data_IF_384742892447
#
_entry.id   IF_384742892447
#
_cell.length_a   1.000
_cell.length_b   1.000
_cell.length_c   1.000
_cell.angle_alpha   90.00
_cell.angle_beta   90.00
_cell.angle_gamma   90.00
#
_symmetry.space_group_name_H-M   'P 1'
#
loop_
_entity.id
_entity.type
_entity.pdbx_description
1 polymer ?
#
# COMPACT_ATOMS: atom_id res chain seq x y z
N UNK A 1 18.18 -11.42 -3.46
CA UNK A 1 16.40 -11.04 -4.24
C UNK A 1 16.27 -12.77 -4.01
N UNK A 2 14.93 -12.84 -3.60
CA UNK A 2 14.41 -14.00 -3.64
C UNK A 2 13.63 -14.28 -4.85
N UNK A 3 13.94 -15.27 -5.89
CA UNK A 3 13.10 -15.18 -7.66
C UNK A 3 12.05 -15.98 -7.48
N UNK A 4 11.56 -16.24 -8.19
CA UNK A 4 10.63 -17.04 -8.92
C UNK A 4 10.73 -18.13 -9.16
N UNK A 5 12.08 -18.33 -9.49
CA UNK A 5 12.57 -19.85 -9.25
C UNK A 5 12.81 -20.79 -7.80
N UNK A 6 12.57 -20.09 -6.99
CA UNK A 6 12.96 -20.60 -5.65
C UNK A 6 11.47 -21.29 -5.34
N UNK A 7 10.42 -20.33 -5.76
CA UNK A 7 8.53 -20.91 -5.59
C UNK A 7 8.19 -22.31 -6.22
N UNK A 8 9.26 -22.89 -7.47
CA UNK A 8 8.81 -23.48 -8.62
C UNK A 8 8.51 -25.20 -7.59
N UNK A 9 9.06 -25.20 -6.54
CA UNK A 9 8.51 -26.40 -5.36
C UNK A 9 7.25 -26.58 -4.75
N UNK A 10 6.64 -25.20 -4.50
CA UNK A 10 5.70 -24.86 -4.21
C UNK A 10 4.07 -24.98 -5.30
N UNK A 11 4.12 -25.45 -6.70
CA UNK A 11 3.80 -25.22 -7.92
C UNK A 11 2.72 -24.53 -8.04
N UNK A 12 1.20 -24.98 -8.29
CA UNK A 12 0.27 -23.86 -8.48
C UNK A 12 -0.09 -23.33 -7.33
N UNK A 13 0.55 -23.82 -6.07
CA UNK A 13 0.40 -22.92 -4.58
C UNK A 13 1.28 -21.62 -4.34
N UNK A 14 1.90 -22.01 -5.30
CA UNK A 14 3.24 -20.52 -4.98
C UNK A 14 2.74 -19.24 -5.08
N UNK A 15 1.42 -18.69 -5.88
CA UNK A 15 0.56 -17.45 -6.03
C UNK A 15 0.09 -17.17 -4.67
N UNK A 16 -0.33 -18.51 -3.40
CA UNK A 16 -1.03 -17.67 -2.64
C UNK A 16 -0.14 -17.61 -1.14
N UNK A 17 1.38 -18.30 -1.52
CA UNK A 17 2.14 -18.33 -0.63
C UNK A 17 3.08 -16.75 -0.78
N UNK A 18 3.07 -16.15 -2.41
CA UNK A 18 3.84 -15.25 -2.43
C UNK A 18 3.62 -14.54 -4.21
N UNK A 19 3.49 -13.25 -3.93
CA UNK A 19 3.67 -12.26 -5.06
C UNK A 19 4.45 -12.73 -6.15
N UNK A 20 4.61 -12.61 -7.74
CA UNK A 20 5.62 -12.94 -8.83
C UNK A 20 6.76 -12.09 -8.06
N UNK A 21 7.98 -12.29 -8.85
CA UNK A 21 9.31 -11.16 -8.41
C UNK A 21 8.85 -9.98 -9.56
N UNK A 22 7.54 -10.09 -10.66
CA UNK A 22 7.52 -8.73 -10.87
C UNK A 22 6.47 -8.32 -10.44
N UNK A 23 5.00 -8.37 -10.06
CA UNK A 23 4.21 -8.27 -9.22
C UNK A 23 5.01 -7.38 -7.97
N UNK A 24 6.43 -7.90 -7.12
CA UNK A 24 6.71 -7.20 -5.93
C UNK A 24 7.37 -6.04 -6.59
N UNK A 25 8.49 -6.20 -8.03
CA UNK A 25 9.13 -4.73 -7.95
C UNK A 25 7.87 -3.89 -8.74
N UNK A 26 6.84 -4.21 -9.43
CA UNK A 26 6.25 -2.92 -9.19
C UNK A 26 5.24 -2.54 -8.04
N UNK A 27 5.24 -3.49 -7.07
CA UNK A 27 4.46 -2.65 -5.92
C UNK A 27 5.73 -1.67 -5.42
N UNK A 28 6.82 -2.19 -5.39
CA UNK A 28 8.13 -1.59 -4.69
C UNK A 28 8.30 -0.05 -5.65
N UNK A 29 8.35 -0.68 -6.73
CA UNK A 29 8.47 0.82 -7.10
C UNK A 29 7.46 1.83 -7.65
N UNK A 30 6.21 1.61 -7.19
CA UNK A 30 4.99 2.14 -6.88
C UNK A 30 5.31 3.52 -6.46
N UNK A 31 4.85 5.03 -6.92
CA UNK A 31 5.08 6.30 -6.60
C UNK A 31 4.66 6.45 -5.32
N UNK A 32 5.73 7.13 -4.35
CA UNK A 32 5.28 6.91 -2.67
C UNK A 32 5.68 8.25 -2.52
N UNK A 33 4.98 9.18 -1.85
CA UNK A 33 5.14 10.00 -1.22
C UNK A 33 4.81 10.40 0.26
N UNK A 34 6.22 10.35 1.23
CA UNK A 34 6.17 10.36 2.70
C UNK A 34 5.75 11.57 3.58
N UNK A 35 5.24 12.34 2.84
CA UNK A 35 5.17 13.69 3.40
C UNK A 35 3.53 13.65 3.36
N UNK A 36 2.96 13.00 2.69
CA UNK A 36 1.12 12.85 1.71
C UNK A 36 0.87 11.82 2.36
N UNK A 37 1.25 10.74 2.43
CA UNK A 37 0.71 9.84 2.35
C UNK A 37 0.43 9.29 4.43
N UNK A 38 -0.67 9.59 4.69
CA UNK A 38 -0.89 9.34 5.22
C UNK A 38 -1.74 8.53 5.98
N UNK A 39 -2.02 7.26 7.29
CA UNK A 39 -3.40 6.46 7.95
C UNK A 39 -4.27 7.58 8.59
N UNK A 40 -5.65 7.84 8.56
CA UNK A 40 -6.27 8.72 9.20
C UNK A 40 -7.48 7.94 9.40
N UNK A 41 -8.19 7.91 10.91
CA UNK A 41 -9.14 6.88 11.25
C UNK A 41 -10.43 7.43 10.93
N UNK A 42 -11.16 6.53 10.39
CA UNK A 42 -12.39 6.82 9.85
C UNK A 42 -13.73 5.55 11.11
N UNK A 43 -14.33 6.15 11.06
CA UNK A 43 -15.35 5.77 12.10
C UNK A 43 -15.92 4.60 12.08
N UNK A 44 -15.79 4.17 10.66
CA UNK A 44 -16.85 2.82 10.05
C UNK A 44 -15.49 1.77 9.90
N UNK A 45 -14.28 2.13 9.17
CA UNK A 45 -13.13 1.38 8.78
C UNK A 45 -12.13 1.42 10.06
N UNK A 46 -12.20 2.15 10.97
CA UNK A 46 -11.05 2.40 12.20
C UNK A 46 -9.97 3.03 11.86
N UNK A 47 -9.11 2.84 10.37
CA UNK A 47 -8.12 3.44 9.76
C UNK A 47 -8.32 3.28 8.25
N UNK A 48 -8.43 4.08 7.59
CA UNK A 48 -8.05 4.44 5.82
C UNK A 48 -6.85 4.90 5.99
N UNK A 49 -6.32 4.52 4.57
CA UNK A 49 -5.16 5.32 3.73
C UNK A 49 -5.51 6.47 3.26
N UNK A 50 -4.93 7.72 3.17
CA UNK A 50 -5.55 8.53 2.41
C UNK A 50 -4.05 9.69 2.38
N UNK A 51 -4.13 11.03 1.11
CA UNK A 51 -3.69 11.73 1.05
C UNK A 51 -3.66 12.79 1.59
N UNK A 52 -2.54 13.66 2.16
CA UNK A 52 -2.90 15.12 3.10
C UNK A 52 -3.01 15.92 1.91
N UNK A 53 -3.83 16.67 1.73
CA UNK A 53 -4.31 18.19 0.65
C UNK A 53 -3.83 19.28 1.62
N UNK A 54 -4.39 19.85 2.62
CA UNK A 54 -3.75 20.57 3.46
C UNK A 54 -3.69 20.69 4.71
N UNK A 55 -2.24 21.42 5.06
CA UNK A 55 -2.39 21.74 6.82
C UNK A 55 -2.29 23.14 7.11
N UNK A 56 -3.45 23.47 7.97
CA UNK A 56 -3.37 24.54 8.98
C UNK A 56 -3.84 24.71 10.28
N UNK A 57 -3.12 25.20 11.26
CA UNK A 57 -3.70 25.83 12.68
C UNK A 57 -3.50 24.49 13.55
N UNK A 58 -2.75 23.55 13.10
CA UNK A 58 -2.66 22.41 13.83
C UNK A 58 -3.36 21.47 13.54
N UNK A 59 -4.27 21.13 12.20
CA UNK A 59 -5.40 20.49 11.77
C UNK A 59 -4.83 20.31 10.03
N UNK A 60 -5.36 18.83 10.01
CA UNK A 60 -5.23 17.90 8.66
C UNK A 60 -6.13 17.45 7.90
N UNK A 61 -6.21 18.51 6.31
CA UNK A 61 -7.15 17.78 5.75
C UNK A 61 -6.59 16.93 5.21
N UNK A 62 -7.19 15.66 4.50
CA UNK A 62 -6.85 14.28 4.25
C UNK A 62 -8.33 13.62 3.50
N UNK A 63 -7.84 13.30 1.94
CA UNK A 63 -8.70 12.83 1.20
C UNK A 63 -8.35 11.00 1.34
N UNK A 64 -9.61 10.75 1.65
CA UNK A 64 -9.52 9.12 2.22
C UNK A 64 -9.53 8.18 0.69
N UNK A 65 -8.83 7.05 0.50
CA UNK A 65 -8.72 6.12 -0.49
C UNK A 65 -10.24 5.59 -0.96
N UNK A 66 -11.08 5.83 0.27
CA UNK A 66 -12.39 5.32 0.16
C UNK A 66 -13.31 6.63 -0.52
N UNK A 67 -12.52 7.67 -1.01
CA UNK A 67 -13.52 8.86 -1.40
C UNK A 67 -14.03 9.62 -0.73
N UNK A 68 -13.92 10.01 0.71
CA UNK A 68 -14.01 10.55 1.89
C UNK A 68 -13.06 11.38 2.26
#
# INVERSE_FOLDING_TARGET
MSTDAEMEAYGPAAIYLRKTEKERIEAQTAPFDAKTAYFVVDPDEMYVKGKLTKKEGGKATVEGDNGK
#
